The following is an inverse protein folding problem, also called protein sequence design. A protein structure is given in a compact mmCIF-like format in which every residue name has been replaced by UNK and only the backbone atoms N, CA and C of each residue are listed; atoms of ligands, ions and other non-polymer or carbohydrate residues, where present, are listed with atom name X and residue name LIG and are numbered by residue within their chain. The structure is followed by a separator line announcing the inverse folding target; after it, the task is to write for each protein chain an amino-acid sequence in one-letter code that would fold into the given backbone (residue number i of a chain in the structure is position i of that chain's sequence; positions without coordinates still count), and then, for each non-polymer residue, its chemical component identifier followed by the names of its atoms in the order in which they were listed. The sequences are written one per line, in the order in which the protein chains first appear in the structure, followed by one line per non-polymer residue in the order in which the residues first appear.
data_IF_985102059273
#
_entry.id   IF_985102059273
#
_cell.length_a   1.000
_cell.length_b   1.000
_cell.length_c   1.000
_cell.angle_alpha   90.00
_cell.angle_beta   90.00
_cell.angle_gamma   90.00
#
_symmetry.space_group_name_H-M   'P 1'
#
loop_
_entity.id
_entity.type
_entity.pdbx_description
1 polymer ?
#
# COMPACT_ATOMS: atom_id res chain seq x y z
N UNK A 1 -39.00 -1.74 -34.64
CA UNK A 1 -37.79 -2.62 -34.18
C UNK A 1 -36.65 -2.05 -33.12
N UNK A 2 -37.14 -2.74 -31.78
CA UNK A 2 -36.35 -2.14 -30.63
C UNK A 2 -34.81 -2.71 -30.62
N UNK A 3 -33.55 -1.77 -30.90
CA UNK A 3 -32.19 -2.43 -30.89
C UNK A 3 -32.35 -2.13 -29.60
N UNK A 4 -31.66 -3.87 -28.66
CA UNK A 4 -31.34 -3.82 -27.64
C UNK A 4 -29.78 -3.71 -27.46
N UNK A 5 -29.49 -2.57 -26.94
CA UNK A 5 -27.98 -2.49 -26.84
C UNK A 5 -27.57 -3.57 -25.65
N UNK A 6 -26.91 -4.85 -25.82
CA UNK A 6 -26.53 -5.70 -25.13
C UNK A 6 -25.27 -5.06 -24.18
N UNK A 7 -25.20 -4.35 -22.91
CA UNK A 7 -24.40 -3.87 -22.41
C UNK A 7 -23.17 -4.93 -21.80
N UNK A 8 -22.24 -5.63 -22.84
CA UNK A 8 -21.10 -6.19 -21.98
C UNK A 8 -20.75 -6.57 -20.66
N UNK A 9 -21.09 -6.84 -19.96
CA UNK A 9 -20.58 -7.11 -18.40
C UNK A 9 -19.04 -7.29 -18.73
N UNK A 10 -18.17 -6.35 -19.36
CA UNK A 10 -17.07 -6.44 -18.72
C UNK A 10 -17.06 -6.82 -17.26
N UNK A 11 -16.89 -7.90 -16.96
CA UNK A 11 -16.19 -8.31 -15.05
C UNK A 11 -14.51 -7.85 -15.21
N UNK A 12 -14.77 -6.85 -14.34
CA UNK A 12 -12.96 -5.82 -14.08
C UNK A 12 -12.95 -7.04 -12.84
N UNK A 13 -12.39 -7.85 -12.98
CA UNK A 13 -11.67 -8.74 -12.20
C UNK A 13 -11.03 -8.08 -11.11
N UNK A 14 -11.55 -7.17 -10.28
CA UNK A 14 -11.12 -6.25 -9.19
C UNK A 14 -10.50 -7.17 -8.17
N UNK A 15 -10.11 -6.95 -7.18
CA UNK A 15 -9.44 -7.65 -6.18
C UNK A 15 -11.12 -7.44 -5.52
N UNK A 16 -11.61 -8.50 -4.07
CA UNK A 16 -12.31 -7.71 -3.36
C UNK A 16 -11.19 -7.75 -2.00
N UNK A 17 -11.82 -6.34 -1.43
CA UNK A 17 -11.41 -5.62 -0.36
C UNK A 17 -10.99 -6.49 0.72
N UNK A 18 -9.96 -6.79 0.89
CA UNK A 18 -9.81 -7.55 2.34
C UNK A 18 -8.86 -6.83 3.53
N UNK A 19 -9.67 -7.27 4.57
CA UNK A 19 -8.08 -6.89 5.64
C UNK A 19 -7.06 -7.28 5.61
N UNK A 20 -6.03 -6.30 6.72
CA UNK A 20 -4.49 -6.53 6.36
C UNK A 20 -4.24 -7.69 7.25
N UNK A 21 -3.71 -8.44 6.34
CA UNK A 21 -3.05 -9.78 7.84
C UNK A 21 -2.12 -9.25 8.86
N UNK A 22 -1.87 -10.08 9.58
CA UNK A 22 -1.08 -9.81 10.67
C UNK A 22 0.69 -9.19 10.35
N UNK A 23 1.31 -9.70 9.40
CA UNK A 23 2.28 -8.88 8.47
C UNK A 23 1.83 -7.88 8.36
N UNK A 24 1.42 -7.66 7.09
CA UNK A 24 1.24 -6.37 6.88
C UNK A 24 0.48 -4.90 7.91
N UNK A 25 -0.25 -5.58 8.75
CA UNK A 25 -0.18 -4.84 9.53
C UNK A 25 0.53 -4.44 10.94
N UNK A 26 1.57 -5.43 11.25
CA UNK A 26 2.74 -5.57 11.59
C UNK A 26 3.48 -4.32 11.36
N UNK A 27 3.56 -4.54 9.65
CA UNK A 27 4.51 -3.35 9.30
C UNK A 27 3.97 -1.99 8.89
N UNK A 28 2.76 -1.25 8.56
CA UNK A 28 2.38 -0.65 9.01
C UNK A 28 2.06 0.31 9.43
N UNK A 29 1.96 -0.36 11.37
CA UNK A 29 2.15 -0.18 12.50
C UNK A 29 3.87 0.28 12.42
N UNK A 30 4.75 -0.66 12.17
CA UNK A 30 6.19 -0.22 12.32
C UNK A 30 6.64 1.30 11.67
N UNK A 31 5.87 1.29 9.96
CA UNK A 31 6.78 2.41 9.56
C UNK A 31 5.92 3.50 9.89
N UNK A 32 4.23 3.47 10.76
CA UNK A 32 3.73 4.39 11.40
C UNK A 32 4.48 5.19 12.44
N UNK A 33 5.49 4.08 12.93
CA UNK A 33 5.65 4.32 14.52
C UNK A 33 7.01 5.63 14.52
N UNK A 34 7.64 5.83 13.46
CA UNK A 34 8.37 7.10 13.10
C UNK A 34 7.94 8.39 13.04
N UNK A 35 8.33 9.70 13.88
CA UNK A 35 7.64 10.73 13.47
C UNK A 35 7.83 11.56 12.18
N UNK A 36 6.96 11.89 11.33
CA UNK A 36 6.82 12.80 10.31
C UNK A 36 5.17 13.58 10.57
N UNK A 37 5.27 14.29 9.50
CA UNK A 37 4.20 15.07 9.61
C UNK A 37 2.46 14.10 9.35
N UNK A 38 1.86 14.46 10.17
CA UNK A 38 0.45 13.97 10.14
C UNK A 38 0.43 12.59 10.56
N UNK A 39 1.60 12.49 11.29
CA UNK A 39 1.17 10.70 11.77
C UNK A 39 0.26 10.15 12.30
N UNK A 40 0.02 10.88 13.48
CA UNK A 40 -1.04 10.72 14.02
C UNK A 40 -2.64 10.23 13.23
N UNK A 41 -2.70 11.23 12.33
CA UNK A 41 -4.29 11.15 11.69
C UNK A 41 -3.95 9.75 10.73
N UNK A 42 -2.66 9.53 10.23
CA UNK A 42 -2.47 8.17 9.47
C UNK A 42 -2.10 6.79 10.28
N UNK A 43 -2.16 7.26 11.95
CA UNK A 43 -2.34 6.04 12.26
C UNK A 43 -3.57 5.84 12.83
N UNK A 44 -4.30 7.17 12.90
CA UNK A 44 -6.16 6.75 12.96
C UNK A 44 -6.63 6.18 11.72
N UNK A 45 -5.89 5.90 10.50
CA UNK A 45 -6.75 6.23 9.72
C UNK A 45 -6.10 4.33 9.05
N UNK A 46 -5.12 4.07 9.79
CA UNK A 46 -4.27 2.70 9.67
C UNK A 46 -5.21 1.72 10.28
N UNK A 47 -6.18 1.64 11.33
CA UNK A 47 -6.94 1.29 12.39
C UNK A 47 -8.32 0.75 10.96
N UNK A 48 -8.43 1.27 10.09
CA UNK A 48 -9.45 1.18 9.57
C UNK A 48 -9.06 0.53 7.95
N UNK A 49 -7.79 0.64 7.59
CA UNK A 49 -7.85 0.59 6.27
C UNK A 49 -7.95 -0.94 5.77
N UNK A 50 -8.56 -1.31 4.71
CA UNK A 50 -8.50 -2.16 3.56
C UNK A 50 -7.57 -2.42 2.29
N UNK A 51 -7.16 -3.35 2.34
CA UNK A 51 -6.40 -4.07 0.86
C UNK A 51 -7.15 -3.86 0.05
N UNK A 52 -7.14 -3.43 -1.08
CA UNK A 52 -8.00 -3.03 -2.05
C UNK A 52 -7.29 -3.01 -3.50
N UNK A 53 -5.96 -3.37 -3.72
CA UNK A 53 -5.59 -3.79 -4.51
C UNK A 53 -3.84 -4.28 -4.27
N UNK A 54 -3.39 -5.05 -5.35
CA UNK A 54 -2.35 -5.84 -4.83
C UNK A 54 -1.31 -5.25 -6.58
N UNK A 55 0.22 -5.21 -6.36
CA UNK A 55 0.84 -5.19 -7.26
C UNK A 55 0.36 -6.54 -8.13
N UNK A 56 0.54 -6.51 -9.54
CA UNK A 56 0.01 -7.27 -10.68
C UNK A 56 1.24 -8.59 -10.99
N UNK A 57 2.50 -8.15 -10.66
CA UNK A 57 3.78 -8.56 -10.51
C UNK A 57 4.55 -9.92 -9.70
N UNK A 58 3.44 -9.81 -8.34
CA UNK A 58 3.82 -11.02 -7.31
C UNK A 58 4.08 -10.35 -6.14
N UNK A 59 5.38 -8.89 -6.05
CA UNK A 59 5.62 -8.43 -5.05
C UNK A 59 4.36 -8.62 -4.05
N UNK A 60 5.12 -8.20 -2.45
CA UNK A 60 4.17 -8.21 -1.62
C UNK A 60 3.73 -6.71 -1.30
N UNK A 61 3.91 -5.76 -2.15
CA UNK A 61 3.25 -4.34 -2.26
C UNK A 61 1.49 -4.35 -2.24
N UNK A 62 1.02 -3.31 -1.08
CA UNK A 62 -0.53 -3.24 -1.97
C UNK A 62 -0.88 -1.67 -1.17
N UNK A 63 -2.23 -2.21 -1.75
CA UNK A 63 -2.66 -0.29 -1.65
C UNK A 63 -4.01 -0.05 -0.99
N UNK A 64 -4.11 1.29 -0.50
CA UNK A 64 -5.43 1.27 0.54
C UNK A 64 -6.31 1.86 -0.58
N UNK A 65 -6.46 2.39 -1.44
CA UNK A 65 -6.66 3.06 -2.27
C UNK A 65 -7.14 2.78 -3.66
N UNK A 66 -8.37 2.81 -4.64
CA UNK A 66 -8.36 2.75 -5.85
C UNK A 66 -8.08 3.85 -6.71
N UNK A 67 -6.88 3.03 -7.55
CA UNK A 67 -6.37 4.35 -8.73
C UNK A 67 -5.29 5.03 -7.81
N UNK A 68 -4.51 5.76 -8.64
CA UNK A 68 -3.64 7.12 -8.30
C UNK A 68 -4.27 8.14 -8.38
N UNK A 69 -3.96 8.28 -6.89
CA UNK A 69 -4.22 9.57 -6.81
C UNK A 69 -3.41 10.19 -6.59
N UNK A 70 -4.08 11.91 -7.09
CA UNK A 70 -3.38 12.97 -7.91
C UNK A 70 -1.74 13.44 -7.79
N UNK A 71 -1.41 12.86 -6.63
CA UNK A 71 -0.07 13.41 -5.91
C UNK A 71 0.12 12.28 -4.79
N UNK A 72 1.67 11.45 -5.05
CA UNK A 72 1.97 10.46 -4.53
C UNK A 72 2.85 10.84 -3.55
N UNK A 73 3.34 11.35 -2.38
CA UNK A 73 4.00 11.43 -1.41
C UNK A 73 4.74 10.25 -0.54
N UNK A 74 5.80 9.93 -0.86
CA UNK A 74 6.58 8.87 0.18
C UNK A 74 6.70 9.51 1.70
N UNK A 75 6.48 8.77 2.56
CA UNK A 75 6.42 9.63 4.08
C UNK A 75 7.73 8.56 4.88
N UNK A 76 8.07 7.40 4.57
CA UNK A 76 9.17 6.25 5.00
C UNK A 76 9.60 5.83 4.06
N UNK A 77 10.80 5.72 4.01
CA UNK A 77 11.57 4.34 3.42
C UNK A 77 11.96 3.33 4.36
N UNK A 78 12.17 2.47 4.23
CA UNK A 78 13.10 1.16 5.18
C UNK A 78 13.63 0.42 3.72
N UNK A 79 14.83 0.23 4.66
CA UNK A 79 16.07 -1.05 3.71
C UNK A 79 15.86 -2.50 4.83
N UNK A 80 16.14 -3.50 3.72
CA UNK A 80 15.63 -5.08 4.24
C UNK A 80 17.03 -4.95 4.90
N UNK A 81 17.73 -5.10 6.09
CA UNK A 81 18.59 -5.66 6.54
C UNK A 81 19.43 -7.12 5.82
N UNK A 82 20.60 -7.09 5.29
CA UNK A 82 20.97 -8.32 4.59
C UNK A 82 20.72 -8.46 3.19
N UNK A 83 20.15 -7.34 3.04
CA UNK A 83 19.47 -7.59 1.42
C UNK A 83 20.22 -5.49 0.73
N UNK A 84 19.61 -5.80 -0.89
CA UNK A 84 19.04 -4.41 -1.39
C UNK A 84 18.47 -3.87 -1.46
N UNK A 85 17.41 -5.22 -1.23
CA UNK A 85 15.61 -4.85 -1.18
C UNK A 85 14.77 -3.79 0.16
N UNK A 86 14.02 -2.83 -0.24
CA UNK A 86 13.40 -1.97 0.31
C UNK A 86 11.78 -2.25 0.60
N UNK A 87 11.08 -1.01 0.95
CA UNK A 87 9.92 -0.62 0.88
C UNK A 87 9.79 0.35 1.59
N UNK A 88 8.09 1.17 1.01
CA UNK A 88 7.94 2.77 1.34
C UNK A 88 6.53 2.44 1.70
N UNK A 89 6.22 3.65 2.83
CA UNK A 89 4.78 3.70 2.78
C UNK A 89 4.39 5.00 2.43
N UNK A 90 3.58 5.30 1.42
CA UNK A 90 3.37 6.43 0.50
C UNK A 90 1.85 7.14 0.97
N UNK A 91 1.71 8.28 1.00
CA UNK A 91 0.61 8.67 1.07
C UNK A 91 -0.67 9.23 -0.33
N UNK A 92 -1.73 9.51 -0.52
CA UNK A 92 -2.01 10.09 -1.66
C UNK A 92 -3.14 11.14 -1.47
N UNK A 93 -3.04 12.11 -2.24
CA UNK A 93 -4.19 13.20 -1.93
C UNK A 93 -5.48 12.92 -2.22
N UNK A 94 -6.63 12.75 -1.18
CA UNK A 94 -7.98 12.47 -1.61
C UNK A 94 -8.97 13.73 -1.21
N UNK A 95 -9.80 14.69 -2.49
CA UNK A 95 -10.27 15.80 -2.52
C UNK A 95 -11.16 16.16 -1.63
N UNK A 96 -11.56 15.12 -0.70
CA UNK A 96 -12.60 15.12 0.41
C UNK A 96 -12.12 15.28 1.63
N UNK A 97 -10.86 14.19 1.64
CA UNK A 97 -10.07 13.72 3.42
C UNK A 97 -8.76 14.62 3.76
N UNK A 98 -8.39 14.81 2.44
CA UNK A 98 -6.97 15.39 2.58
C UNK A 98 -5.81 14.08 1.92
N UNK A 99 -4.91 14.30 2.47
CA UNK A 99 -3.79 13.32 2.50
C UNK A 99 -4.31 12.08 2.93
N UNK A 100 -4.35 10.92 3.00
CA UNK A 100 -4.84 9.47 3.23
C UNK A 100 -3.89 8.64 2.88
N UNK A 101 -3.96 7.28 3.94
CA UNK A 101 -3.18 6.19 3.47
C UNK A 101 -2.77 5.89 1.85
N UNK A 102 -2.08 5.56 1.25
CA UNK A 102 -1.80 5.23 -0.10
C UNK A 102 -1.77 3.59 -0.24
N UNK A 103 -0.51 3.20 0.41
CA UNK A 103 -0.40 2.10 0.76
C UNK A 103 1.10 1.60 0.75
N UNK A 104 1.41 0.26 0.72
CA UNK A 104 3.19 0.04 1.17
C UNK A 104 3.30 -0.54 -0.12
N UNK A 105 4.51 0.01 -0.87
CA UNK A 105 5.17 -0.21 -2.19
C UNK A 105 6.63 -0.92 -1.79
N UNK A 106 6.77 -2.39 -2.50
CA UNK A 106 8.00 -3.01 -2.19
C UNK A 106 8.90 -2.70 -3.63
N UNK A 107 10.16 -2.56 -3.12
CA UNK A 107 11.47 -2.10 -3.79
C UNK A 107 12.15 -3.26 -3.88
N UNK A 108 12.12 -4.48 -4.80
CA UNK A 108 13.01 -5.13 -5.31
C UNK A 108 14.21 -4.50 -6.00
N UNK A 109 15.82 -5.14 -6.21
CA UNK A 109 16.78 -5.35 -7.13
C UNK A 109 16.73 -6.35 -7.46
N UNK A 110 16.44 -7.18 -6.89
CA UNK A 110 16.80 -9.06 -7.56
C UNK A 110 16.18 -9.31 -8.58
N UNK A 111 15.49 -11.21 -8.57
CA UNK A 111 15.44 -11.50 -9.62
C UNK A 111 13.65 -12.38 -9.34
N UNK A 112 13.95 -12.13 -7.66
CA UNK A 112 12.62 -13.04 -6.35
C UNK A 112 11.64 -12.41 -5.55
N UNK A 113 10.69 -11.74 -5.98
CA UNK A 113 9.71 -11.22 -5.02
C UNK A 113 9.63 -12.27 -3.35
N UNK A 114 9.13 -11.86 -2.59
CA UNK A 114 8.41 -12.68 -1.48
C UNK A 114 7.19 -12.83 -1.11
N UNK A 115 6.78 -13.35 -0.84
CA UNK A 115 5.66 -13.84 -1.01
C UNK A 115 4.24 -12.69 0.00
N UNK A 116 5.27 -12.44 1.09
CA UNK A 116 4.93 -11.40 2.23
C UNK A 116 5.64 -10.28 2.33
N UNK A 117 5.48 -9.54 3.23
CA UNK A 117 6.00 -8.65 3.61
C UNK A 117 7.00 -8.77 4.55
N UNK A 118 8.30 -8.07 4.86
CA UNK A 118 9.30 -8.76 5.77
C UNK A 118 9.64 -8.35 7.17
N UNK A 119 9.50 -9.07 8.23
CA UNK A 119 9.49 -8.91 9.58
C UNK A 119 9.68 -7.41 9.67
N UNK A 120 9.25 -6.66 10.72
CA UNK A 120 9.14 -5.08 10.72
C UNK A 120 10.92 -5.43 11.58
N UNK A 121 11.19 -6.30 12.72
CA UNK A 121 12.30 -6.38 13.32
C UNK A 121 13.70 -6.66 11.73
N UNK A 122 13.43 -6.82 10.41
CA UNK A 122 14.28 -6.59 9.54
C UNK A 122 14.49 -5.17 9.05
N UNK A 123 14.15 -4.46 9.32
CA UNK A 123 13.72 -3.07 8.65
C UNK A 123 14.79 -1.97 9.61
N UNK A 124 15.46 -1.46 8.54
CA UNK A 124 15.78 -0.19 8.85
C UNK A 124 14.99 1.08 8.29
N UNK A 125 14.29 1.43 9.49
CA UNK A 125 13.26 2.49 9.34
C UNK A 125 13.74 3.90 9.21
N UNK A 126 13.58 4.65 8.17
CA UNK A 126 14.01 6.25 7.92
C UNK A 126 12.56 6.81 7.67
N UNK A 127 12.59 8.29 7.64
CA UNK A 127 11.45 8.91 7.28
C UNK A 127 12.44 9.91 6.04
N UNK A 128 11.56 10.34 5.00
CA UNK A 128 12.14 11.07 3.73
C UNK A 128 12.38 12.24 4.70
#
# INVERSE_FOLDING_TARGET
MRMLIEVANATIVGMEARPLTRRERTVLEALLAVDFQRVETLQRLATEVLVVDTCGCGCPSIMFQHGRGREMGIKVNASVRGSYNGLFLYVIEDLERGEVLGGIEWLDVGEADPDELPSPELLDIQTV
#
